data_IF_124925783898
#
_entry.id   IF_124925783898
#
_cell.length_a   1.000
_cell.length_b   1.000
_cell.length_c   1.000
_cell.angle_alpha   90.00
_cell.angle_beta   90.00
_cell.angle_gamma   90.00
#
_symmetry.space_group_name_H-M   'P 1'
#
loop_
_entity.id
_entity.type
_entity.pdbx_description
1 polymer ?
#
# COMPACT_ATOMS: atom_id res chain seq x y z
N UNK A 1 -5.91 -2.76 -7.88
CA UNK A 1 -7.38 -2.08 -7.39
C UNK A 1 -7.02 -0.63 -7.12
N UNK A 2 -8.13 0.40 -7.45
CA UNK A 2 -8.24 2.28 -7.25
C UNK A 2 -9.71 1.79 -6.97
N UNK A 3 -10.15 2.73 -5.80
CA UNK A 3 -11.11 2.80 -5.52
C UNK A 3 -12.49 3.80 -6.02
N UNK A 4 -11.71 4.43 -7.23
CA UNK A 4 -12.81 5.34 -8.57
C UNK A 4 -12.61 4.42 -9.70
N UNK A 5 -12.27 3.18 -9.57
CA UNK A 5 -12.60 2.53 -11.10
C UNK A 5 -13.52 1.17 -10.60
N UNK A 6 -14.20 0.40 -12.03
CA UNK A 6 -14.60 -0.67 -11.67
C UNK A 6 -13.85 -1.67 -10.95
N UNK A 7 -12.40 -2.05 -10.35
CA UNK A 7 -12.30 -2.09 -9.64
C UNK A 7 -11.60 -2.04 -8.24
N UNK A 8 -12.27 -1.70 -7.57
CA UNK A 8 -12.19 -1.02 -6.31
C UNK A 8 -11.29 -1.17 -5.00
N UNK A 9 -11.81 -3.03 -4.86
CA UNK A 9 -11.14 -3.51 -3.54
C UNK A 9 -10.89 -4.88 -3.79
N UNK A 10 -9.82 -5.31 -2.73
CA UNK A 10 -9.00 -6.28 -3.01
C UNK A 10 -10.00 -7.97 -3.54
N UNK A 11 -11.11 -7.84 -3.23
CA UNK A 11 -12.24 -9.03 -3.24
C UNK A 11 -12.47 -9.16 -4.59
N UNK A 12 -12.69 -7.77 -5.71
CA UNK A 12 -13.12 -7.91 -6.93
C UNK A 12 -11.75 -8.38 -7.64
N UNK A 13 -10.60 -7.85 -7.18
CA UNK A 13 -9.53 -7.70 -7.95
C UNK A 13 -8.87 -9.30 -7.79
N UNK A 14 -9.01 -10.04 -6.62
CA UNK A 14 -9.13 -11.40 -6.19
C UNK A 14 -10.29 -12.20 -7.13
N UNK A 15 -11.08 -11.99 -7.48
CA UNK A 15 -12.28 -12.58 -8.48
C UNK A 15 -11.59 -12.66 -9.73
N UNK A 16 -10.81 -12.01 -10.33
CA UNK A 16 -10.80 -11.29 -11.72
C UNK A 16 -9.16 -12.41 -12.08
N UNK A 17 -8.09 -12.31 -10.73
CA UNK A 17 -6.86 -13.08 -11.18
C UNK A 17 -7.55 -14.41 -11.20
N UNK A 18 -8.47 -15.05 -10.02
CA UNK A 18 -9.12 -16.32 -10.10
C UNK A 18 -9.48 -17.01 -11.32
N UNK A 19 -10.59 -15.83 -12.09
CA UNK A 19 -11.37 -16.66 -13.22
C UNK A 19 -10.46 -15.99 -14.34
N UNK A 20 -9.08 -15.48 -14.50
CA UNK A 20 -7.93 -15.62 -15.42
C UNK A 20 -7.78 -16.70 -15.96
N UNK A 21 -7.88 -18.02 -14.76
CA UNK A 21 -7.40 -19.12 -14.82
C UNK A 21 -5.51 -18.64 -15.20
N UNK A 22 -4.86 -17.81 -15.06
CA UNK A 22 -3.32 -17.63 -15.48
C UNK A 22 -2.58 -17.78 -14.48
N UNK A 23 -1.58 -18.99 -14.12
CA UNK A 23 -0.62 -18.91 -12.90
C UNK A 23 0.10 -17.82 -12.60
N UNK A 24 0.20 -16.89 -13.47
CA UNK A 24 1.16 -15.55 -13.15
C UNK A 24 0.27 -14.76 -13.08
N UNK A 25 -0.70 -14.43 -13.45
CA UNK A 25 -1.43 -13.51 -12.77
C UNK A 25 -1.14 -13.13 -10.95
N UNK A 26 -0.96 -11.69 -10.83
CA UNK A 26 -1.08 -11.78 -9.25
C UNK A 26 -1.40 -10.05 -9.13
N UNK A 27 -1.72 -9.97 -8.03
CA UNK A 27 -2.34 -8.33 -7.50
C UNK A 27 -1.55 -7.90 -6.89
N UNK A 28 -0.94 -6.27 -7.18
CA UNK A 28 -0.70 -5.61 -6.72
C UNK A 28 -1.61 -4.71 -5.37
N UNK A 29 -0.97 -5.17 -4.07
CA UNK A 29 -1.36 -4.20 -3.00
C UNK A 29 -0.55 -2.47 -2.81
N UNK A 30 -1.47 -1.66 -3.11
CA UNK A 30 -1.07 -0.03 -2.48
C UNK A 30 -1.85 0.43 -1.37
N UNK A 31 -0.98 0.81 -0.48
CA UNK A 31 -0.93 1.02 0.87
C UNK A 31 -2.62 2.23 0.64
N UNK A 32 -2.20 3.31 0.25
CA UNK A 32 -3.20 4.20 -0.06
C UNK A 32 -4.75 3.59 -0.87
N UNK A 33 -4.52 3.19 -1.54
CA UNK A 33 -6.03 2.48 -2.32
C UNK A 33 -6.61 1.11 -1.71
N UNK A 34 -5.70 0.33 -0.45
CA UNK A 34 -6.42 -0.61 0.38
C UNK A 34 -7.25 0.07 1.39
N UNK A 35 -6.07 1.16 2.27
CA UNK A 35 -7.05 1.96 3.48
C UNK A 35 -8.16 2.75 2.14
N UNK A 36 -8.49 3.55 1.41
CA UNK A 36 -9.69 4.04 0.98
C UNK A 36 -10.35 2.83 0.63
N UNK A 37 -10.62 1.77 0.35
CA UNK A 37 -11.14 0.95 -0.06
C UNK A 37 -11.79 -0.08 1.33
N UNK A 38 -12.87 -0.88 0.84
CA UNK A 38 -13.73 -2.01 1.58
C UNK A 38 -12.73 -3.02 2.07
N UNK A 39 -11.56 -3.19 1.81
CA UNK A 39 -10.54 -4.20 1.99
C UNK A 39 -10.17 -3.75 3.20
N UNK A 40 -9.53 -5.26 4.06
CA UNK A 40 -9.26 -5.99 5.00
C UNK A 40 -8.26 -6.63 5.49
N UNK A 41 -7.25 -6.32 6.14
CA UNK A 41 -6.35 -7.28 6.65
C UNK A 41 -6.44 -8.84 6.62
N UNK A 42 -7.47 -9.21 7.07
CA UNK A 42 -7.87 -10.74 6.72
C UNK A 42 -7.95 -11.17 5.74
N UNK A 43 -8.57 -10.32 4.28
CA UNK A 43 -8.00 -10.42 3.06
C UNK A 43 -6.86 -10.76 2.78
N UNK A 44 -6.06 -9.66 3.05
CA UNK A 44 -4.52 -9.99 2.94
C UNK A 44 -3.91 -11.29 2.96
N UNK A 45 -3.97 -11.85 4.59
CA UNK A 45 -3.88 -13.20 5.06
C UNK A 45 -4.32 -14.22 4.49
N UNK A 46 -4.86 -14.30 3.68
CA UNK A 46 -5.71 -15.42 3.05
C UNK A 46 -5.18 -14.93 1.80
N UNK A 47 -4.80 -14.15 1.13
CA UNK A 47 -4.27 -14.28 -0.90
C UNK A 47 -2.66 -15.37 -0.55
N UNK A 48 -3.02 -16.21 -1.66
CA UNK A 48 -1.83 -17.10 -1.67
C UNK A 48 -0.34 -16.12 -1.75
N UNK A 49 0.93 -16.42 -1.07
CA UNK A 49 1.70 -15.34 -1.83
C UNK A 49 1.86 -15.08 -2.54
N UNK A 50 1.90 -16.54 -3.70
CA UNK A 50 2.59 -16.49 -4.91
C UNK A 50 1.55 -15.83 -6.00
N UNK A 51 0.18 -14.47 -5.56
CA UNK A 51 -0.32 -13.57 -5.87
C UNK A 51 -0.25 -12.18 -5.56
N UNK A 52 0.78 -12.56 -4.83
CA UNK A 52 1.47 -11.05 -4.53
C UNK A 52 2.90 -11.06 -4.91
N UNK A 53 3.32 -10.13 -5.76
CA UNK A 53 4.93 -10.15 -6.52
C UNK A 53 5.32 -8.68 -5.50
N UNK A 54 4.86 -8.11 -5.08
CA UNK A 54 5.61 -6.21 -4.34
C UNK A 54 4.61 -5.67 -4.04
N UNK A 55 4.72 -4.64 -3.62
CA UNK A 55 3.67 -3.99 -2.56
C UNK A 55 4.00 -2.42 -3.17
N UNK A 56 3.25 -1.38 -2.89
CA UNK A 56 3.51 -0.25 -2.80
C UNK A 56 3.24 0.31 -1.19
N UNK A 57 4.25 1.19 -0.49
CA UNK A 57 3.45 1.87 0.29
C UNK A 57 3.60 3.10 0.38
N UNK A 58 2.83 4.28 0.82
CA UNK A 58 2.70 5.54 0.86
C UNK A 58 2.01 5.84 2.03
N UNK A 59 1.52 6.65 2.55
CA UNK A 59 0.64 6.93 3.67
C UNK A 59 -0.12 7.87 3.76
N UNK A 60 -1.06 8.24 4.16
CA UNK A 60 -2.25 9.39 4.02
C UNK A 60 -3.27 10.30 5.35
N UNK A 61 -3.35 11.26 5.39
CA UNK A 61 -4.33 11.21 6.27
C UNK A 61 -5.64 10.47 6.68
N UNK A 62 -6.30 10.65 7.73
CA UNK A 62 -7.56 10.14 7.88
C UNK A 62 -8.61 10.64 8.30
N UNK A 63 -8.36 11.97 7.78
CA UNK A 63 -9.08 13.20 6.65
C UNK A 63 -9.41 13.10 5.97
N UNK A 64 -9.96 13.04 5.00
CA UNK A 64 -9.89 13.26 3.21
C UNK A 64 -11.00 13.80 2.88
N UNK A 65 -10.82 13.93 1.60
CA UNK A 65 -12.14 14.14 0.67
C UNK A 65 -12.30 12.65 -0.15
N UNK A 66 -13.77 11.95 0.35
CA UNK A 66 -13.91 10.77 -0.33
C UNK A 66 -14.35 10.62 -1.45
N UNK A 67 -14.76 11.86 -2.22
CA UNK A 67 -15.46 11.94 -3.65
C UNK A 67 -14.04 11.34 -4.39
N UNK A 68 -14.46 10.63 -5.74
CA UNK A 68 -13.52 10.18 -6.46
C UNK A 68 -12.20 11.47 -7.22
N UNK A 69 -12.91 12.53 -7.42
CA UNK A 69 -11.33 13.61 -7.41
C UNK A 69 -10.91 13.93 -6.07
N UNK A 70 -11.49 13.95 -4.95
CA UNK A 70 -10.48 13.94 -3.64
C UNK A 70 -9.61 13.01 -4.08
N UNK A 71 -9.96 11.71 -4.03
CA UNK A 71 -9.00 10.41 -3.49
C UNK A 71 -8.01 10.63 -5.01
N UNK A 72 -8.44 11.24 -6.49
CA UNK A 72 -7.67 11.04 -7.27
C UNK A 72 -6.11 12.24 -6.71
N UNK A 73 -6.47 13.18 -6.58
CA UNK A 73 -5.88 14.19 -5.71
C UNK A 73 -4.95 14.28 -5.27
N UNK A 74 -5.37 13.34 -3.80
CA UNK A 74 -4.40 13.13 -3.10
C UNK A 74 -3.25 11.66 -3.29
N UNK A 75 -3.72 10.40 -4.66
CA UNK A 75 -3.32 9.32 -5.10
C UNK A 75 -2.04 10.01 -5.99
N UNK A 76 -2.43 11.17 -6.30
CA UNK A 76 -1.14 12.08 -7.31
C UNK A 76 -0.93 12.75 -7.39
N UNK A 77 -0.50 13.26 -6.15
CA UNK A 77 -0.35 15.09 -5.71
C UNK A 77 0.17 14.70 -4.06
N UNK A 78 -0.05 14.17 -3.61
CA UNK A 78 -0.68 14.21 -2.12
C UNK A 78 -0.28 12.99 -1.54
N UNK A 79 0.40 12.20 -1.65
CA UNK A 79 0.46 11.08 -0.48
C UNK A 79 1.43 11.67 0.27
N UNK A 80 1.76 10.95 1.34
CA UNK A 80 2.47 11.28 2.11
C UNK A 80 3.52 9.93 2.21
N UNK A 81 4.80 10.77 3.22
CA UNK A 81 6.41 9.46 3.45
C UNK A 81 5.63 8.03 4.27
N UNK A 82 5.91 7.26 4.31
CA UNK A 82 5.68 6.25 4.82
C UNK A 82 6.26 6.15 6.27
N UNK A 83 4.64 6.24 7.08
CA UNK A 83 4.94 6.53 8.96
C UNK A 83 4.74 8.21 8.88
N UNK A 84 3.94 9.00 7.73
CA UNK A 84 4.01 10.05 8.39
C UNK A 84 2.45 10.59 8.24
N UNK A 85 1.60 9.49 8.41
CA UNK A 85 0.18 9.51 8.07
C UNK A 85 -0.67 8.73 9.03
N UNK A 86 -1.87 8.08 8.71
CA UNK A 86 -2.54 7.30 9.90
C UNK A 86 -2.80 6.19 8.82
N UNK A 87 -2.29 6.08 8.12
CA UNK A 87 -3.04 4.44 7.82
C UNK A 87 -1.61 4.09 8.46
N UNK A 88 -2.70 2.24 8.76
CA UNK A 88 -1.62 1.59 10.06
C UNK A 88 -1.02 0.61 8.87
N UNK A 89 0.01 1.01 8.56
CA UNK A 89 1.29 0.39 8.10
C UNK A 89 1.73 -0.71 8.65
N UNK A 90 1.83 -0.91 9.89
CA UNK A 90 2.63 -1.61 10.51
C UNK A 90 2.21 -3.33 10.62
N UNK A 91 0.44 -2.69 11.08
CA UNK A 91 -0.16 -4.23 10.25
C UNK A 91 -0.18 -4.85 8.95
N UNK A 92 -0.50 -3.95 7.97
CA UNK A 92 -0.31 -4.05 6.50
C UNK A 92 0.99 -4.95 6.26
N UNK A 93 1.91 -4.62 6.72
CA UNK A 93 3.43 -5.09 6.91
C UNK A 93 3.73 -6.53 7.59
N UNK A 94 2.97 -6.29 8.95
CA UNK A 94 2.52 -7.90 9.06
C UNK A 94 2.01 -8.90 8.89
N UNK A 95 0.91 -7.96 8.06
CA UNK A 95 0.04 -9.37 7.09
C UNK A 95 0.49 -9.57 5.60
N UNK A 96 1.72 -9.59 5.62
CA UNK A 96 2.50 -9.58 4.03
C UNK A 96 2.88 -10.83 4.28
N UNK A 97 3.52 -11.66 3.38
CA UNK A 97 4.44 -12.59 3.24
C UNK A 97 5.80 -11.69 3.37
N UNK A 98 6.54 -12.71 4.34
CA UNK A 98 7.88 -12.04 5.02
C UNK A 98 8.82 -11.89 3.95
N UNK A 99 8.94 -11.70 2.55
CA UNK A 99 10.17 -12.22 1.56
C UNK A 99 9.93 -11.06 0.72
N UNK A 100 8.30 -10.24 0.59
CA UNK A 100 7.96 -9.51 -0.44
C UNK A 100 8.33 -8.16 -0.62
N UNK A 101 8.63 -7.82 -1.75
CA UNK A 101 9.78 -6.43 -1.80
C UNK A 101 8.53 -5.42 -1.55
N UNK A 102 8.60 -4.45 -0.93
CA UNK A 102 7.98 -3.26 -0.54
C UNK A 102 9.20 -2.35 -1.52
N UNK A 103 8.21 -1.66 -2.09
CA UNK A 103 8.35 0.05 -3.02
C UNK A 103 7.79 1.13 -2.22
N UNK A 104 8.76 2.25 -2.27
CA UNK A 104 8.02 3.40 -2.09
C UNK A 104 7.08 3.85 -3.25
N UNK A 105 5.94 4.62 -3.30
CA UNK A 105 5.13 4.92 -4.04
C UNK A 105 4.88 6.61 -3.62
N UNK A 106 5.14 7.31 -3.65
CA UNK A 106 5.14 8.63 -2.94
C UNK A 106 5.09 10.49 -4.02
N UNK A 107 3.88 9.99 -4.45
CA UNK A 107 3.91 11.05 -5.36
C UNK A 107 3.21 12.07 -4.69
N UNK A 108 4.37 13.11 -4.56
CA UNK A 108 3.80 14.28 -3.67
C UNK A 108 4.60 15.34 -4.23
N UNK A 109 3.79 16.82 -3.92
CA UNK A 109 4.34 17.59 -4.98
C UNK A 109 5.43 18.43 -4.10
N UNK A 110 5.35 18.25 -2.98
CA UNK A 110 6.26 19.29 -1.87
C UNK A 110 7.50 18.27 -1.79
N UNK A 111 7.28 16.90 -1.33
CA UNK A 111 8.45 16.23 -2.03
C UNK A 111 9.37 16.53 -3.41
N UNK A 112 8.60 16.51 -4.29
CA UNK A 112 9.32 16.70 -5.49
C UNK A 112 10.02 17.76 -6.02
N UNK A 113 9.93 18.54 -4.89
CA UNK A 113 11.09 19.55 -4.77
C UNK A 113 12.56 19.36 -4.71
N UNK A 114 12.41 18.02 -3.96
CA UNK A 114 14.06 17.72 -3.33
C UNK A 114 14.50 17.09 -4.42
N UNK A 115 16.00 17.03 -4.26
CA UNK A 115 16.94 15.93 -5.33
C UNK A 115 16.12 14.60 -5.48
N UNK A 116 16.56 14.06 -6.26
CA UNK A 116 16.25 12.46 -6.63
C UNK A 116 16.61 11.29 -5.49
N UNK A 117 17.84 11.60 -5.02
CA UNK A 117 18.88 10.74 -3.98
C UNK A 117 18.17 11.22 -2.80
N UNK A 118 17.40 12.30 -2.64
CA UNK A 118 17.04 12.73 -0.74
C UNK A 118 15.63 12.23 -1.27
N UNK A 119 14.82 12.05 -2.23
CA UNK A 119 13.86 11.66 -1.54
C UNK A 119 13.76 9.90 -1.57
N UNK A 120 14.48 9.44 -2.59
CA UNK A 120 15.14 7.97 -2.51
C UNK A 120 15.69 7.55 -0.97
N UNK A 121 16.10 8.63 -0.05
CA UNK A 121 17.01 8.17 1.13
C UNK A 121 15.95 8.31 1.99
N UNK A 122 14.96 9.03 2.00
CA UNK A 122 13.74 9.45 3.02
C UNK A 122 12.98 8.21 3.21
N UNK A 123 12.21 7.73 1.54
CA UNK A 123 11.67 6.61 2.04
C UNK A 123 12.32 5.62 1.75
N UNK A 124 13.37 5.16 1.81
CA UNK A 124 14.03 4.06 2.27
C UNK A 124 13.81 4.17 3.59
N UNK A 125 14.36 5.20 4.28
CA UNK A 125 14.56 5.15 5.51
C UNK A 125 13.15 4.47 6.57
N UNK A 126 12.33 5.42 5.74
CA UNK A 126 10.75 5.35 6.34
C UNK A 126 9.94 4.02 6.55
N UNK A 127 10.40 3.09 5.32
CA UNK A 127 10.07 1.46 5.07
C UNK A 127 11.09 0.88 5.95
N UNK A 128 12.15 0.97 5.71
CA UNK A 128 12.91 0.21 7.30
C UNK A 128 12.33 0.64 8.35
N UNK A 129 11.79 1.25 8.49
CA UNK A 129 11.77 2.19 10.13
C UNK A 129 10.31 1.04 10.38
N UNK A 130 9.40 0.89 9.38
CA UNK A 130 8.12 0.28 9.56
C UNK A 130 8.34 -1.31 9.60
N UNK A 131 8.74 -1.49 8.55
CA UNK A 131 9.71 -3.08 8.69
C UNK A 131 10.08 -3.61 10.22
N UNK A 132 10.75 -2.54 11.27
CA UNK A 132 11.51 -3.00 12.21
C UNK A 132 10.38 -2.86 12.89
N UNK A 133 9.57 -2.28 12.86
CA UNK A 133 8.17 -2.16 14.52
C UNK A 133 7.59 -3.66 14.05
N UNK A 134 6.77 -3.63 12.88
CA UNK A 134 6.08 -4.58 12.13
C UNK A 134 6.94 -6.20 12.64
N UNK A 135 8.29 -6.09 12.49
CA UNK A 135 8.94 -7.35 13.52
C UNK A 135 9.09 -7.91 14.57
N UNK A 136 8.61 -6.31 15.28
CA UNK A 136 8.58 -6.95 16.68
C UNK A 136 7.33 -6.96 17.22
N UNK A 137 6.23 -6.77 16.39
CA UNK A 137 5.33 -7.00 16.87
C UNK A 137 5.03 -8.60 17.04
N UNK A 138 5.18 -8.97 15.89
CA UNK A 138 5.32 -10.57 15.81
C UNK A 138 6.41 -11.32 16.93
N UNK A 139 7.07 -10.74 17.58
CA UNK A 139 7.92 -11.55 18.67
C UNK A 139 6.86 -11.07 20.18
N UNK A 140 6.10 -10.93 20.30
CA UNK A 140 5.33 -10.08 21.70
C UNK A 140 3.55 -11.17 21.52
N UNK A 141 3.43 -12.21 20.44
CA UNK A 141 2.55 -12.69 20.20
C UNK A 141 2.89 -14.00 20.34
#
# INVERSE_FOLDING_TARGET
MLPWTAVKNLVQAQHIVEQSGQSNAAILIDSLHFDRSDSTLEQVKALPAHRMNYVQLCDGLADYDPSDEGLIKIARNNRLVPGQGEINLVELIAALPKNITLAAEVPNLELAKLPALERAQINLQAIKNLVALASKDDVAG
#
